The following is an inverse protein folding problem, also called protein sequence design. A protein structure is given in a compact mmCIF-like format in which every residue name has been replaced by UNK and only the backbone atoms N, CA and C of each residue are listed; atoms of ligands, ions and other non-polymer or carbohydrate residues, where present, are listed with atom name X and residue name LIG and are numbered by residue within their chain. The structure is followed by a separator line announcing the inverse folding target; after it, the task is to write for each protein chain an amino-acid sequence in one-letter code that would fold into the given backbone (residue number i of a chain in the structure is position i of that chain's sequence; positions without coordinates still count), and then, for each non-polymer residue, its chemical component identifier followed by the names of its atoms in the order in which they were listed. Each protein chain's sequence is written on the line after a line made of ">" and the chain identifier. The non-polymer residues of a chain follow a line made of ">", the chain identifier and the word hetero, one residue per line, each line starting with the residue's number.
data_IF_054779774326
#
_entry.id   IF_054779774326
#
_cell.length_a   1.000
_cell.length_b   1.000
_cell.length_c   1.000
_cell.angle_alpha   90.00
_cell.angle_beta   90.00
_cell.angle_gamma   90.00
#
_symmetry.space_group_name_H-M   'P 1'
#
loop_
_entity.id
_entity.type
_entity.pdbx_description
1 polymer ?
#
# COMPACT_ATOMS: atom_id res chain seq x y z
N UNK A 1 5.37 -34.07 0.45
CA UNK A 1 4.77 -32.79 0.45
C UNK A 1 5.46 -32.14 1.26
N UNK A 2 6.13 -31.38 1.53
CA UNK A 2 6.63 -30.39 2.88
C UNK A 2 4.77 -29.36 3.40
N UNK A 3 4.91 -29.59 4.86
CA UNK A 3 4.08 -28.61 4.90
C UNK A 3 3.86 -27.25 4.71
N UNK A 4 3.27 -26.79 4.06
CA UNK A 4 3.01 -25.13 3.29
C UNK A 4 2.05 -24.34 4.38
N UNK A 5 1.25 -25.04 5.68
CA UNK A 5 0.86 -24.71 6.72
C UNK A 5 1.65 -23.65 7.49
N UNK A 6 3.13 -24.43 8.23
CA UNK A 6 3.55 -23.88 8.96
C UNK A 6 5.11 -23.15 8.44
N UNK A 7 4.69 -22.91 6.90
CA UNK A 7 5.94 -22.19 6.57
C UNK A 7 5.07 -20.98 6.73
N UNK A 8 3.73 -20.54 6.33
CA UNK A 8 3.24 -19.30 6.80
C UNK A 8 3.41 -18.54 8.09
N UNK A 9 3.20 -19.71 9.20
CA UNK A 9 3.42 -19.36 10.49
C UNK A 9 4.55 -18.64 10.86
N UNK A 10 5.97 -19.35 10.72
CA UNK A 10 7.07 -18.48 10.68
C UNK A 10 7.69 -17.41 9.80
N UNK A 11 6.78 -17.37 8.89
CA UNK A 11 7.31 -16.06 8.36
C UNK A 11 6.53 -14.63 8.73
N UNK A 12 5.35 -15.27 9.29
CA UNK A 12 4.62 -14.11 9.97
C UNK A 12 5.46 -13.56 11.33
N UNK A 13 5.63 -14.78 12.33
CA UNK A 13 6.19 -14.69 13.48
C UNK A 13 7.87 -13.82 13.50
N UNK A 14 8.00 -13.51 12.20
CA UNK A 14 9.77 -12.98 11.61
C UNK A 14 9.01 -11.65 11.18
N UNK A 15 8.07 -11.36 10.21
CA UNK A 15 7.46 -10.16 9.92
C UNK A 15 6.71 -9.30 11.56
N UNK A 16 6.18 -9.88 12.33
CA UNK A 16 5.89 -9.57 13.17
C UNK A 16 6.99 -8.60 13.79
N UNK A 17 7.97 -9.63 14.26
CA UNK A 17 9.45 -9.23 15.32
C UNK A 17 9.92 -7.87 14.15
N UNK A 18 9.66 -7.93 12.63
CA UNK A 18 10.12 -6.54 12.44
C UNK A 18 9.28 -5.54 12.81
N UNK A 19 8.32 -5.79 12.78
CA UNK A 19 7.04 -4.44 12.80
C UNK A 19 7.41 -4.05 14.26
N UNK A 20 7.70 -5.15 15.11
CA UNK A 20 7.75 -4.95 17.00
C UNK A 20 8.92 -4.62 17.12
N UNK A 21 9.93 -4.43 16.63
CA UNK A 21 11.28 -3.86 16.98
C UNK A 21 12.15 -3.33 15.73
N UNK A 22 11.67 -2.60 15.09
CA UNK A 22 12.04 -2.08 13.97
C UNK A 22 13.32 -2.59 12.97
N UNK A 23 13.99 -2.09 12.22
CA UNK A 23 14.78 -2.90 11.16
C UNK A 23 15.64 -3.85 11.82
N UNK A 24 16.10 -4.90 11.13
CA UNK A 24 16.51 -5.71 11.28
C UNK A 24 17.80 -6.65 10.68
N UNK A 25 18.90 -6.58 11.40
CA UNK A 25 19.71 -7.85 10.55
C UNK A 25 19.07 -9.43 10.63
N UNK A 26 19.65 -10.58 9.52
CA UNK A 26 19.20 -11.51 10.31
C UNK A 26 19.85 -12.17 11.33
N UNK A 27 21.21 -11.92 12.20
CA UNK A 27 21.47 -11.58 13.66
C UNK A 27 20.35 -11.18 14.60
N UNK A 28 20.02 -9.94 14.13
CA UNK A 28 19.05 -9.53 15.19
C UNK A 28 17.72 -10.36 15.33
N UNK A 29 17.59 -10.41 13.66
CA UNK A 29 16.05 -11.22 13.70
C UNK A 29 16.12 -13.04 15.30
N UNK A 30 17.36 -13.57 14.67
CA UNK A 30 17.36 -14.86 15.16
C UNK A 30 17.58 -14.82 16.68
N UNK A 31 18.19 -13.88 17.46
CA UNK A 31 18.39 -13.41 18.77
C UNK A 31 16.84 -12.74 19.48
N UNK A 32 15.88 -12.34 18.46
CA UNK A 32 14.69 -11.87 18.68
C UNK A 32 13.39 -12.86 18.90
N UNK A 33 13.57 -13.68 17.82
CA UNK A 33 12.47 -14.65 17.48
C UNK A 33 12.60 -16.19 17.86
N UNK A 34 14.20 -16.17 18.10
CA UNK A 34 14.67 -17.53 18.75
C UNK A 34 14.82 -18.74 17.56
N UNK A 35 14.26 -18.05 16.53
CA UNK A 35 14.60 -19.06 15.32
C UNK A 35 15.65 -18.98 14.71
N UNK A 36 16.27 -20.08 14.53
CA UNK A 36 17.38 -20.58 13.76
C UNK A 36 17.66 -19.85 12.26
N UNK A 37 19.35 -19.08 12.01
CA UNK A 37 19.48 -18.42 11.25
C UNK A 37 19.18 -18.51 10.02
N UNK A 38 19.78 -19.98 9.72
CA UNK A 38 19.13 -20.74 8.12
C UNK A 38 17.60 -20.83 8.05
N UNK A 39 16.97 -20.71 8.84
CA UNK A 39 15.70 -20.76 8.86
C UNK A 39 15.14 -18.89 8.49
N UNK A 40 15.24 -18.17 9.13
CA UNK A 40 15.19 -16.77 9.17
C UNK A 40 15.93 -16.31 7.48
N UNK A 41 17.12 -16.26 7.56
CA UNK A 41 17.79 -16.26 6.51
C UNK A 41 16.68 -16.81 5.01
N UNK A 42 16.11 -17.98 5.07
CA UNK A 42 15.42 -18.62 3.89
C UNK A 42 13.86 -17.50 3.88
N UNK A 43 13.57 -17.73 5.17
CA UNK A 43 12.27 -16.48 5.22
C UNK A 43 12.48 -15.20 4.68
N UNK A 44 13.49 -14.65 5.01
CA UNK A 44 13.77 -13.47 4.27
C UNK A 44 13.69 -13.00 3.25
N UNK A 45 14.35 -14.18 2.62
CA UNK A 45 14.60 -14.30 1.56
C UNK A 45 12.65 -14.37 0.35
N UNK A 46 12.12 -15.05 1.36
CA UNK A 46 10.71 -15.65 0.86
C UNK A 46 9.78 -13.93 1.03
N UNK A 47 10.07 -13.79 1.91
CA UNK A 47 9.29 -12.26 2.54
C UNK A 47 9.82 -11.06 1.50
N UNK A 48 11.20 -11.12 0.98
CA UNK A 48 11.27 -10.42 -0.14
C UNK A 48 10.98 -10.39 -1.31
N UNK A 49 11.14 -11.67 -1.56
CA UNK A 49 10.59 -11.76 -3.31
C UNK A 49 9.06 -11.97 -3.24
N UNK A 50 8.46 -11.61 -2.73
CA UNK A 50 6.79 -11.91 -2.45
C UNK A 50 6.97 -9.97 -1.90
N UNK A 51 7.67 -9.22 -2.11
CA UNK A 51 7.65 -7.62 -1.86
C UNK A 51 6.92 -7.15 -0.31
N UNK A 52 7.11 -8.71 0.64
CA UNK A 52 6.34 -7.90 2.06
C UNK A 52 7.18 -6.94 2.52
N UNK A 53 8.58 -7.33 2.44
CA UNK A 53 10.04 -6.96 3.27
C UNK A 53 10.85 -6.70 2.15
N UNK A 54 11.72 -4.95 2.40
CA UNK A 54 12.60 -4.92 1.59
C UNK A 54 13.83 -4.73 2.61
N UNK A 55 15.00 -4.56 1.59
CA UNK A 55 16.50 -3.77 2.39
C UNK A 55 16.25 -2.26 2.70
N UNK A 56 16.46 -1.97 3.98
CA UNK A 56 16.82 -0.88 4.21
C UNK A 56 18.51 -0.39 4.61
N UNK A 57 18.99 0.21 3.56
CA UNK A 57 20.54 0.54 3.88
C UNK A 57 20.47 1.46 4.55
N UNK A 58 21.67 0.91 5.80
CA UNK A 58 21.97 1.91 7.22
C UNK A 58 23.25 1.84 6.95
N UNK A 59 24.14 3.11 7.59
CA UNK A 59 25.59 3.49 7.95
C UNK A 59 25.70 3.32 9.11
N UNK A 60 26.89 2.50 9.50
CA UNK A 60 27.25 2.15 10.97
C UNK A 60 28.55 2.39 11.15
N UNK A 61 29.40 3.02 11.91
CA UNK A 61 30.66 3.44 11.80
C UNK A 61 31.51 3.10 10.93
N UNK A 62 30.84 3.63 9.32
CA UNK A 62 31.64 3.62 7.70
C UNK A 62 31.26 2.10 7.35
N UNK A 63 30.69 1.30 7.65
CA UNK A 63 30.14 0.02 6.92
C UNK A 63 28.55 0.09 6.90
N UNK A 64 28.78 -0.63 5.90
CA UNK A 64 26.85 -0.60 5.47
C UNK A 64 26.12 -1.44 5.73
N UNK A 65 25.55 -1.47 6.74
CA UNK A 65 24.77 -2.51 7.29
C UNK A 65 23.19 -2.81 6.67
N UNK A 66 23.08 -4.05 6.57
CA UNK A 66 21.50 -4.71 5.80
C UNK A 66 21.15 -4.75 6.78
N UNK A 67 19.95 -4.08 6.39
CA UNK A 67 18.66 -3.89 7.81
C UNK A 67 17.39 -4.26 6.43
N UNK A 68 16.48 -5.16 7.29
CA UNK A 68 15.37 -5.36 6.35
C UNK A 68 13.85 -4.65 7.14
N UNK A 69 13.35 -4.01 6.38
CA UNK A 69 12.34 -3.11 7.07
C UNK A 69 10.09 -4.01 6.19
N UNK A 70 9.51 -3.56 6.69
CA UNK A 70 8.54 -4.03 6.10
C UNK A 70 8.58 -3.23 4.55
N UNK A 71 7.06 -3.40 3.82
CA UNK A 71 6.59 -2.42 3.00
C UNK A 71 5.42 -2.42 3.21
N UNK A 72 4.54 -1.03 2.58
CA UNK A 72 3.03 -0.92 2.89
C UNK A 72 2.50 -1.97 2.65
N UNK A 73 2.77 -2.95 1.35
CA UNK A 73 2.52 -4.03 1.23
C UNK A 73 2.55 -5.25 1.98
N UNK A 74 3.38 -5.21 2.51
CA UNK A 74 3.83 -6.54 4.02
C UNK A 74 2.64 -6.06 4.78
N UNK A 75 2.61 -4.57 5.22
CA UNK A 75 1.43 -4.48 5.51
C UNK A 75 0.09 -4.65 5.91
N UNK A 76 -0.57 -4.16 4.74
CA UNK A 76 -1.92 -4.43 4.16
C UNK A 76 -1.88 -5.94 3.96
N UNK A 77 -0.92 -7.00 3.64
CA UNK A 77 -1.37 -8.18 3.81
C UNK A 77 -1.61 -9.09 4.91
N UNK A 78 -0.67 -8.10 6.15
CA UNK A 78 -1.49 -8.90 7.60
C UNK A 78 -2.19 -7.61 8.40
N UNK A 79 -2.99 -6.96 7.57
CA UNK A 79 -3.76 -6.23 8.40
C UNK A 79 -5.02 -6.75 7.93
N UNK A 80 -5.03 -7.06 7.06
CA UNK A 80 -6.04 -8.06 6.22
C UNK A 80 -6.29 -9.24 6.77
N UNK A 81 -5.50 -10.48 7.12
CA UNK A 81 -5.29 -11.69 7.90
C UNK A 81 -5.19 -11.92 9.80
N UNK A 82 -4.65 -10.69 9.98
CA UNK A 82 -4.43 -10.69 11.78
C UNK A 82 -4.86 -9.23 12.24
N UNK A 83 -6.05 -9.85 13.01
CA UNK A 83 -7.00 -8.69 13.75
C UNK A 83 -5.70 -8.15 14.91
N UNK A 84 -5.13 -9.05 15.06
CA UNK A 84 -4.48 -8.39 16.89
C UNK A 84 -3.31 -7.09 15.69
N UNK A 85 -2.81 -7.74 14.22
CA UNK A 85 -2.19 -6.93 14.04
C UNK A 85 -2.56 -5.46 13.71
N UNK A 86 -4.10 -5.55 13.04
CA UNK A 86 -4.69 -4.45 12.51
C UNK A 86 -5.17 -3.61 13.63
N UNK A 87 -4.79 -3.78 14.89
CA UNK A 87 -5.45 -3.11 16.46
C UNK A 87 -3.73 -2.13 16.68
N UNK A 88 -2.88 -2.87 16.06
CA UNK A 88 -1.45 -1.96 16.58
C UNK A 88 -1.02 -1.28 15.12
N UNK A 89 -1.94 -1.22 14.14
CA UNK A 89 -1.75 -0.37 12.97
C UNK A 89 -0.89 1.62 12.88
N UNK A 90 -1.59 1.63 13.76
CA UNK A 90 -1.34 2.98 14.14
C UNK A 90 -0.04 3.41 14.73
N UNK A 91 0.22 2.20 15.90
CA UNK A 91 1.60 2.15 16.72
C UNK A 91 2.84 1.78 15.54
N UNK A 92 2.56 0.92 14.66
CA UNK A 92 3.84 0.83 13.78
C UNK A 92 4.26 1.51 12.70
N UNK A 93 2.61 2.32 12.25
CA UNK A 93 2.99 3.53 11.80
C UNK A 93 4.15 4.69 12.28
N UNK A 94 4.22 4.78 13.68
CA UNK A 94 4.62 5.67 14.63
C UNK A 94 6.21 4.99 14.51
N UNK A 95 5.95 4.14 14.54
CA UNK A 95 7.83 3.55 14.87
C UNK A 95 8.34 3.01 13.48
N UNK A 96 7.70 3.45 12.17
CA UNK A 96 8.24 3.37 10.78
C UNK A 96 8.27 4.67 10.34
N UNK A 97 7.90 5.18 10.53
CA UNK A 97 7.31 7.21 9.52
C UNK A 97 8.87 7.83 9.62
N UNK A 98 9.48 6.97 10.90
CA UNK A 98 11.10 8.06 11.18
C UNK A 98 12.08 7.18 10.23
N UNK A 99 11.93 6.61 9.39
CA UNK A 99 12.90 5.62 8.68
C UNK A 99 12.75 5.94 7.27
N UNK A 100 13.14 7.14 6.76
CA UNK A 100 13.86 6.82 5.55
C UNK A 100 12.90 6.32 4.19
N UNK A 101 13.42 5.33 4.26
CA UNK A 101 12.93 4.37 3.20
C UNK A 101 11.38 3.96 3.42
N UNK A 102 10.76 4.01 4.28
CA UNK A 102 9.43 4.33 4.51
C UNK A 102 8.70 5.33 4.17
N UNK A 103 9.10 6.33 4.68
CA UNK A 103 8.99 7.69 4.42
C UNK A 103 8.45 8.05 2.44
N UNK A 104 9.78 7.27 1.94
CA UNK A 104 9.65 7.42 0.35
C UNK A 104 8.71 6.30 -0.41
N UNK A 105 8.01 5.23 0.41
CA UNK A 105 6.96 4.47 -0.15
C UNK A 105 5.99 5.06 0.41
N UNK A 106 5.76 5.88 1.34
CA UNK A 106 4.77 6.45 2.09
C UNK A 106 4.04 7.94 1.24
N UNK A 107 5.38 8.61 0.60
CA UNK A 107 5.03 9.87 -0.84
C UNK A 107 5.16 8.98 -1.72
N UNK A 108 5.40 7.62 -2.09
CA UNK A 108 4.77 7.27 -3.37
C UNK A 108 3.00 6.31 -3.43
N UNK A 109 2.79 6.69 -2.31
CA UNK A 109 1.08 6.72 -2.18
C UNK A 109 0.63 7.70 -1.91
N UNK A 110 1.37 8.74 -1.94
CA UNK A 110 0.95 10.34 -2.13
C UNK A 110 0.52 10.78 -0.65
N UNK A 111 1.05 10.31 0.54
CA UNK A 111 1.54 10.63 1.43
C UNK A 111 2.17 11.74 1.87
N UNK A 112 1.30 12.89 2.40
CA UNK A 112 2.18 14.07 2.60
C UNK A 112 3.58 14.00 3.94
N UNK A 113 4.79 14.14 3.46
CA UNK A 113 5.47 13.56 4.28
C UNK A 113 6.35 14.55 5.44
N UNK A 114 5.68 15.80 5.01
CA UNK A 114 6.04 16.68 5.92
C UNK A 114 5.61 16.72 7.92
N UNK A 115 7.13 16.32 8.15
CA UNK A 115 7.06 15.89 9.90
C UNK A 115 6.62 16.14 10.63
N UNK A 116 5.83 17.23 10.47
CA UNK A 116 4.42 17.98 11.76
C UNK A 116 3.76 17.32 11.16
N UNK A 117 2.77 17.04 9.92
CA UNK A 117 1.82 16.23 9.75
C UNK A 117 1.72 14.70 9.94
N UNK A 118 3.23 14.37 9.62
CA UNK A 118 2.95 13.00 9.50
C UNK A 118 2.62 12.31 10.91
N UNK A 119 2.61 12.68 12.38
CA UNK A 119 2.52 11.81 13.42
C UNK A 119 0.95 12.01 13.39
N UNK A 120 0.50 13.40 13.14
CA UNK A 120 -0.75 13.49 13.11
C UNK A 120 -1.77 12.36 12.13
N UNK A 121 -0.91 11.99 11.41
CA UNK A 121 -1.55 11.19 9.84
C UNK A 121 -2.18 9.77 10.07
N UNK A 122 -1.65 8.85 11.65
CA UNK A 122 -1.66 7.70 12.02
C UNK A 122 -2.68 7.39 11.63
N UNK A 123 -3.78 8.16 11.97
CA UNK A 123 -5.53 7.87 11.36
C UNK A 123 -5.47 8.07 9.99
N UNK A 124 -4.91 8.79 9.35
CA UNK A 124 -5.13 8.66 7.32
C UNK A 124 -4.61 7.44 7.21
N UNK A 125 -3.27 7.16 7.94
CA UNK A 125 -2.99 5.62 7.36
C UNK A 125 -3.32 4.13 7.73
N UNK A 126 -3.96 4.54 8.65
CA UNK A 126 -5.42 3.39 9.11
C UNK A 126 -6.46 3.40 8.19
N UNK A 127 -7.04 4.68 7.83
CA UNK A 127 -8.14 4.48 6.91
C UNK A 127 -6.98 3.99 5.49
N UNK A 128 -6.00 4.22 4.90
CA UNK A 128 -5.35 3.66 4.02
C UNK A 128 -5.94 2.26 3.82
N UNK A 129 -5.65 1.89 4.86
CA UNK A 129 -5.61 0.49 5.49
C UNK A 129 -6.42 -0.34 5.05
N UNK A 130 -7.44 -0.20 5.53
CA UNK A 130 -8.94 0.10 5.58
C UNK A 130 -9.65 0.07 3.98
N UNK A 131 -9.26 0.86 3.48
CA UNK A 131 -9.80 1.16 2.01
C UNK A 131 -9.01 0.00 1.21
N UNK A 132 -7.76 -0.31 1.28
CA UNK A 132 -7.30 -0.99 0.39
C UNK A 132 -7.64 -2.22 0.48
N UNK A 133 -7.94 -2.77 1.94
CA UNK A 133 -8.39 -4.01 2.67
C UNK A 133 -9.44 -4.29 2.35
N UNK A 134 -10.48 -3.39 2.11
CA UNK A 134 -12.16 -3.48 1.65
C UNK A 134 -11.61 -4.17 -0.40
N UNK A 135 -10.69 -2.65 -0.94
CA UNK A 135 -10.67 -2.70 -2.51
C UNK A 135 -10.15 -4.65 -3.09
N UNK A 136 -8.83 -5.27 -1.94
CA UNK A 136 -8.82 -6.43 -2.15
C UNK A 136 -9.32 -7.53 -1.93
N UNK A 137 -10.62 -7.30 -0.96
CA UNK A 137 -11.45 -8.11 -0.71
C UNK A 137 -12.75 -8.19 -1.26
N UNK A 138 -12.84 -7.17 -2.05
CA UNK A 138 -13.66 -6.98 -3.53
C UNK A 138 -13.11 -7.73 -4.61
N UNK A 139 -11.70 -7.46 -4.55
CA UNK A 139 -11.09 -8.10 -6.06
C UNK A 139 -11.41 -9.31 -5.74
N UNK A 140 -10.95 -10.29 -4.97
CA UNK A 140 -10.86 -11.51 -4.61
C UNK A 140 -12.45 -12.25 -4.46
N UNK A 141 -13.87 -11.26 -4.99
CA UNK A 141 -15.10 -11.79 -4.29
C UNK A 141 -15.26 -11.97 -5.88
N UNK A 142 -15.18 -11.11 -6.77
CA UNK A 142 -15.22 -10.74 -8.23
C UNK A 142 -14.27 -11.88 -9.17
N UNK A 143 -13.01 -12.17 -8.41
CA UNK A 143 -12.35 -13.35 -8.90
C UNK A 143 -13.04 -14.81 -8.85
N UNK A 144 -13.75 -14.93 -7.40
CA UNK A 144 -14.06 -16.19 -7.24
C UNK A 144 -15.78 -16.19 -7.72
N UNK A 145 -15.93 -15.09 -8.52
CA UNK A 145 -17.54 -14.94 -8.97
C UNK A 145 -18.78 -14.70 -7.69
N UNK A 146 -18.34 -14.32 -6.37
CA UNK A 146 -18.84 -14.18 -5.24
C UNK A 146 -19.97 -13.01 -5.48
N UNK A 147 -19.27 -12.10 -6.51
CA UNK A 147 -20.03 -10.49 -6.84
C UNK A 147 -20.31 -10.23 -8.35
N UNK A 148 -20.54 -9.16 -8.79
CA UNK A 148 -20.52 -8.61 -9.63
C UNK A 148 -19.59 -7.09 -10.14
N UNK A 149 -19.19 -6.82 -11.17
CA UNK A 149 -18.72 -5.49 -11.27
C UNK A 149 -19.48 -4.18 -11.07
N UNK A 150 -19.69 -3.31 -9.76
CA UNK A 150 -20.29 -2.95 -9.27
C UNK A 150 -19.44 -1.43 -9.76
N UNK A 151 -20.68 -0.33 -10.18
CA UNK A 151 -20.33 1.42 -10.14
C UNK A 151 -19.52 1.49 -9.10
N UNK A 152 -19.28 1.46 -7.80
CA UNK A 152 -18.64 2.04 -6.75
C UNK A 152 -17.14 0.74 -7.31
N UNK A 153 -17.23 0.01 -7.32
CA UNK A 153 -15.58 -1.14 -7.82
C UNK A 153 -14.87 -0.43 -9.30
N UNK A 154 -15.85 0.28 -9.71
CA UNK A 154 -15.03 0.88 -11.08
C UNK A 154 -14.64 2.36 -10.51
N UNK A 155 -14.99 2.88 -9.57
CA UNK A 155 -14.53 4.45 -9.40
C UNK A 155 -13.15 3.93 -8.78
N UNK A 156 -13.73 2.56 -7.47
CA UNK A 156 -12.39 2.54 -6.67
C UNK A 156 -10.54 2.05 -7.74
N UNK A 157 -11.03 1.18 -8.61
CA UNK A 157 -10.59 0.48 -9.41
C UNK A 157 -9.66 1.95 -10.57
N UNK A 158 -10.65 2.39 -10.69
CA UNK A 158 -10.15 3.72 -11.84
C UNK A 158 -8.97 4.66 -11.29
N UNK A 159 -9.30 4.97 -9.80
CA UNK A 159 -8.48 6.21 -8.98
C UNK A 159 -7.02 5.14 -8.80
N UNK A 160 -7.10 3.64 -8.65
CA UNK A 160 -5.80 2.70 -8.71
C UNK A 160 -5.03 2.55 -9.88
N UNK A 161 -5.63 2.64 -11.14
CA UNK A 161 -5.40 2.99 -12.29
C UNK A 161 -4.15 4.48 -12.74
N UNK A 162 -4.98 5.18 -11.72
CA UNK A 162 -4.45 6.69 -12.38
C UNK A 162 -3.53 6.55 -11.07
N UNK A 163 -3.60 6.06 -10.05
CA UNK A 163 -2.24 6.30 -9.03
C UNK A 163 -1.48 5.78 -9.93
N UNK A 164 0.13 6.32 -10.10
CA UNK A 164 1.20 5.89 -10.87
C UNK A 164 2.03 4.86 -10.14
N UNK A 165 1.40 3.65 -9.17
CA UNK A 165 1.95 2.79 -8.55
C UNK A 165 1.79 1.49 -9.77
N UNK A 166 3.25 1.37 -9.64
CA UNK A 166 3.71 0.41 -11.04
C UNK A 166 3.08 -1.17 -9.96
N UNK A 167 2.46 -1.27 -8.87
CA UNK A 167 1.99 -2.74 -8.36
C UNK A 167 0.66 -2.34 -8.72
N UNK A 168 -0.24 -1.86 -8.43
CA UNK A 168 -1.65 -1.77 -8.77
C UNK A 168 -1.58 -1.82 -10.25
N UNK A 169 -0.71 -1.42 -10.82
CA UNK A 169 -0.71 -1.96 -12.80
C UNK A 169 -0.79 -3.03 -12.73
N UNK A 170 0.27 -3.68 -12.17
CA UNK A 170 0.46 -5.43 -12.21
C UNK A 170 -1.07 -6.09 -12.19
N UNK A 171 -0.92 -5.76 -11.24
CA UNK A 171 -2.81 -6.57 -9.95
C UNK A 171 -3.93 -6.00 -11.17
N UNK A 172 -3.76 -4.79 -12.01
CA UNK A 172 -5.03 -4.36 -13.15
C UNK A 172 -4.30 -5.57 -13.89
N UNK A 173 -3.60 -5.48 -14.90
CA UNK A 173 -3.08 -6.32 -16.17
C UNK A 173 -3.40 -7.65 -16.05
N UNK A 174 -3.28 -8.30 -14.84
CA UNK A 174 -3.98 -9.70 -14.34
C UNK A 174 -5.47 -9.53 -14.73
N UNK A 175 -6.17 -8.47 -13.97
CA UNK A 175 -7.91 -8.19 -13.66
C UNK A 175 -8.23 -8.25 -15.26
N UNK A 176 -7.52 -7.36 -16.07
CA UNK A 176 -8.03 -7.05 -17.45
C UNK A 176 -7.42 -8.49 -18.02
N UNK A 177 -6.71 -9.68 -17.84
CA UNK A 177 -6.49 -10.61 -18.65
C UNK A 177 -7.96 -11.93 -18.06
N UNK A 178 -8.07 -11.55 -16.97
CA UNK A 178 -9.22 -12.82 -16.45
C UNK A 178 -10.33 -12.17 -16.30
N UNK A 179 -10.57 -10.87 -16.71
CA UNK A 179 -12.18 -10.42 -16.59
C UNK A 179 -12.29 -9.81 -18.14
N UNK A 180 -12.53 -10.31 -19.25
CA UNK A 180 -12.87 -9.38 -20.21
C UNK A 180 -14.12 -8.58 -20.47
N UNK A 181 -15.09 -8.68 -19.64
CA UNK A 181 -16.24 -7.79 -19.99
C UNK A 181 -15.97 -6.44 -18.71
N UNK A 182 -15.19 -6.68 -18.06
CA UNK A 182 -14.59 -5.62 -17.15
C UNK A 182 -13.70 -4.21 -17.89
N UNK A 183 -12.55 -4.57 -18.56
CA UNK A 183 -12.43 -4.16 -19.55
C UNK A 183 -12.87 -2.65 -20.07
N UNK A 184 -14.10 -3.13 -20.96
CA UNK A 184 -14.72 -2.26 -21.61
C UNK A 184 -15.86 -1.51 -20.81
N UNK A 185 -16.06 -1.92 -19.65
CA UNK A 185 -16.94 -1.12 -18.38
C UNK A 185 -16.01 0.18 -18.07
N UNK A 186 -14.80 -0.53 -17.59
CA UNK A 186 -13.75 0.41 -17.02
C UNK A 186 -13.43 1.67 -17.90
N UNK A 187 -13.11 1.16 -19.38
CA UNK A 187 -12.57 1.79 -20.03
C UNK A 187 -14.03 2.97 -20.79
N UNK A 188 -14.85 2.73 -20.61
CA UNK A 188 -15.89 3.43 -20.41
C UNK A 188 -16.41 4.58 -19.17
N UNK A 189 -16.09 3.77 -18.35
CA UNK A 189 -16.21 4.67 -16.96
C UNK A 189 -14.64 6.16 -16.47
N UNK A 190 -13.40 5.50 -17.47
CA UNK A 190 -12.78 6.44 -17.43
C UNK A 190 -13.03 7.48 -18.22
N UNK A 191 -13.11 7.09 -19.30
CA UNK A 191 -14.11 8.23 -20.51
C UNK A 191 -14.62 9.01 -20.23
N UNK A 192 -15.95 8.42 -19.60
CA UNK A 192 -17.01 9.07 -19.13
C UNK A 192 -16.41 10.35 -17.96
N UNK A 193 -15.22 9.90 -16.70
CA UNK A 193 -14.70 10.67 -15.57
C UNK A 193 -14.04 12.00 -16.24
N UNK A 194 -13.30 11.28 -17.71
CA UNK A 194 -12.10 12.53 -18.14
C UNK A 194 -13.48 13.94 -18.66
N UNK A 195 -14.11 12.99 -19.35
CA UNK A 195 -15.09 14.27 -20.10
C UNK A 195 -16.32 15.15 -19.23
N UNK A 196 -16.37 14.40 -17.92
CA UNK A 196 -17.34 15.39 -16.72
C UNK A 196 -16.07 16.18 -16.09
N UNK A 197 -14.52 15.71 -15.74
CA UNK A 197 -14.30 16.70 -15.59
C UNK A 197 -13.37 17.73 -16.34
N UNK A 198 -13.44 17.43 -17.99
CA UNK A 198 -13.33 18.88 -18.92
C UNK A 198 -14.51 19.55 -18.92
N UNK A 199 -15.95 19.27 -18.91
CA UNK A 199 -16.61 20.14 -18.29
C UNK A 199 -16.78 20.87 -16.72
N UNK A 200 -16.26 20.32 -15.75
CA UNK A 200 -16.66 20.59 -15.02
C UNK A 200 -15.49 22.18 -14.94
N UNK A 201 -14.42 21.85 -15.69
CA UNK A 201 -13.40 22.52 -15.64
C UNK A 201 -13.39 23.75 -16.52
N UNK A 202 -13.93 23.78 -17.69
CA UNK A 202 -14.67 24.84 -18.78
C UNK A 202 -15.63 25.66 -17.76
N UNK A 203 -16.93 24.84 -17.33
CA UNK A 203 -17.70 25.59 -16.09
C UNK A 203 -17.11 26.57 -15.27
N UNK A 204 -15.95 26.38 -14.40
CA UNK A 204 -15.36 26.47 -13.60
C UNK A 204 -14.84 28.01 -13.96
N UNK A 205 -13.65 27.86 -15.04
CA UNK A 205 -12.90 29.08 -15.93
C UNK A 205 -14.05 29.99 -16.56
N UNK A 206 -15.46 29.69 -16.49
CA UNK A 206 -16.66 30.33 -17.02
C UNK A 206 -16.77 31.23 -15.87
N UNK A 207 -16.97 30.91 -14.82
CA UNK A 207 -17.47 31.10 -13.44
C UNK A 207 -16.27 32.54 -12.97
N UNK A 208 -14.92 31.88 -13.06
CA UNK A 208 -14.18 32.76 -12.22
C UNK A 208 -13.80 34.24 -13.35
N UNK A 209 -14.05 33.54 -14.98
CA UNK A 209 -13.80 35.21 -15.31
C UNK A 209 -15.12 35.68 -15.40
N UNK A 210 -15.80 35.58 -14.62
CA UNK A 210 -17.59 36.46 -14.61
C UNK A 210 -17.03 37.04 -13.18
N UNK A 211 -16.28 36.71 -12.86
CA UNK A 211 -16.03 37.24 -10.97
C UNK A 211 -15.06 38.11 -11.11
N UNK A 212 -14.40 38.19 -12.36
CA UNK A 212 -12.80 39.24 -12.22
C UNK A 212 -13.34 40.08 -13.43
N UNK A 213 -14.40 40.14 -13.81
CA UNK A 213 -15.10 41.21 -14.33
C UNK A 213 -16.19 41.85 -13.93
N UNK A 214 -16.45 41.51 -12.36
CA UNK A 214 -17.43 42.39 -11.61
C UNK A 214 -17.03 42.61 -10.26
N UNK A 215 -15.30 42.89 -10.25
CA UNK A 215 -14.54 43.88 -9.12
C UNK A 215 -14.29 44.98 -9.72
N UNK A 216 -15.42 46.25 -9.37
CA UNK A 216 -14.83 47.61 -9.52
C UNK A 216 -13.41 48.19 -9.63
N UNK A 217 -13.18 48.51 -10.66
CA UNK A 217 -11.58 48.77 -10.31
C UNK A 217 -11.56 50.44 -9.59
N UNK A 218 -11.36 50.54 -8.19
CA UNK A 218 -10.89 51.29 -7.14
C UNK A 218 -9.90 52.67 -7.57
#
# INVERSE_FOLDING_TARGET
>A
MADMSNTSGVSMDIFRAIMDYGPLTLYSANQKTRIPIGTIHRHFKLLTDSGKIRVYESEQKGRKKIEYGPTIYGMLTCYKDDVEFAKKIENYFLIWIEHKEFQKELAAEGFDISFENLKQSKHLFRKYMDYFSAVENQIEKIKTGQDSVSRDMLILLSSQILSSNTRYQKMWTELYSELPGMQKSLDEYIQNMIQSYKEFKKSFEKQSRLKTRQTPKQ
#
